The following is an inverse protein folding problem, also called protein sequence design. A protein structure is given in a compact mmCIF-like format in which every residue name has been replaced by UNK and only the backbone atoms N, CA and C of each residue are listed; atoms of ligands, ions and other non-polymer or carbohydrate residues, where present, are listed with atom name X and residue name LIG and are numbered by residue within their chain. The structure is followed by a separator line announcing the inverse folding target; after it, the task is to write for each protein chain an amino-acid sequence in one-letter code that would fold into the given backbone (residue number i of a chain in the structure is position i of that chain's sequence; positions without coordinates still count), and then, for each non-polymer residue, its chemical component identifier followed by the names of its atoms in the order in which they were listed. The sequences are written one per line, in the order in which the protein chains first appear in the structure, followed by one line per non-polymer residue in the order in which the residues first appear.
data_IF_442663946427
#
_entry.id   IF_442663946427
#
_cell.length_a   1.000
_cell.length_b   1.000
_cell.length_c   1.000
_cell.angle_alpha   90.00
_cell.angle_beta   90.00
_cell.angle_gamma   90.00
#
_symmetry.space_group_name_H-M   'P 1'
#
loop_
_entity.id
_entity.type
_entity.pdbx_description
1 polymer ?
#
# COMPACT_ATOMS: atom_id res chain seq x y z
N UNK A 1 26.51 25.62 57.73
CA UNK A 1 27.49 26.23 57.94
C UNK A 1 28.27 27.07 56.50
N UNK A 2 28.31 28.47 56.37
CA UNK A 2 28.57 29.69 56.37
C UNK A 2 29.94 29.61 55.19
N UNK A 3 30.18 29.90 54.05
CA UNK A 3 31.14 30.51 54.00
C UNK A 3 31.01 31.57 52.31
N UNK A 4 31.05 32.55 52.80
CA UNK A 4 31.26 34.11 51.50
C UNK A 4 32.74 33.79 51.50
N UNK A 5 32.66 34.47 50.11
CA UNK A 5 33.85 34.49 49.66
C UNK A 5 33.80 36.42 48.76
N UNK A 6 34.18 37.40 49.09
CA UNK A 6 34.26 38.53 48.53
C UNK A 6 34.94 38.77 46.90
N UNK A 7 34.26 40.14 46.63
CA UNK A 7 34.84 40.42 45.42
C UNK A 7 36.34 40.92 45.07
N UNK A 8 36.42 41.16 43.86
CA UNK A 8 37.33 42.29 43.44
C UNK A 8 36.38 42.86 42.31
N UNK A 9 36.12 44.27 42.35
CA UNK A 9 36.10 44.77 41.13
C UNK A 9 37.63 45.31 40.45
N UNK A 10 37.85 45.85 39.24
CA UNK A 10 38.95 46.09 38.57
C UNK A 10 38.37 47.03 37.45
N UNK A 11 38.63 48.84 37.79
CA UNK A 11 38.32 49.24 36.73
C UNK A 11 39.46 49.23 35.57
N UNK A 12 38.87 49.43 34.34
CA UNK A 12 39.68 49.25 33.29
C UNK A 12 39.28 50.92 32.51
N UNK A 13 39.69 51.75 32.82
CA UNK A 13 39.84 53.11 31.72
C UNK A 13 39.42 52.78 30.19
N UNK A 14 38.70 53.25 29.88
CA UNK A 14 38.04 53.32 28.45
C UNK A 14 39.60 54.83 27.76
N UNK A 15 39.78 54.11 26.57
CA UNK A 15 40.91 55.23 25.70
C UNK A 15 40.21 55.37 24.88
N UNK A 16 39.66 56.70 24.07
CA UNK A 16 38.82 56.84 22.91
C UNK A 16 39.65 57.45 21.51
N UNK A 17 39.98 56.72 21.29
CA UNK A 17 40.30 57.15 20.06
C UNK A 17 39.60 57.73 18.93
N UNK A 18 40.07 59.37 17.93
CA UNK A 18 39.00 59.49 17.11
C UNK A 18 39.17 58.47 15.73
N UNK A 19 38.12 57.74 15.28
CA UNK A 19 38.44 57.41 13.55
C UNK A 19 37.45 58.24 12.66
N UNK A 20 38.58 58.41 12.16
CA UNK A 20 38.31 59.57 11.06
C UNK A 20 37.99 58.73 9.61
N UNK A 21 36.58 58.73 9.42
CA UNK A 21 35.35 57.82 8.87
C UNK A 21 35.57 58.69 7.58
N UNK A 22 36.49 58.01 6.39
CA UNK A 22 36.79 57.97 5.11
C UNK A 22 35.23 57.29 4.15
N UNK A 23 34.41 57.86 3.28
CA UNK A 23 33.15 57.70 2.29
C UNK A 23 33.69 57.58 1.64
N UNK A 24 33.69 55.90 0.85
CA UNK A 24 34.23 55.58 -0.47
C UNK A 24 32.28 55.85 -0.83
N UNK A 25 32.68 56.78 -2.12
CA UNK A 25 31.89 56.78 -3.32
C UNK A 25 31.44 55.87 -3.96
N UNK A 26 30.06 55.27 -3.82
CA UNK A 26 29.43 54.39 -4.62
C UNK A 26 29.29 54.29 -5.95
N UNK A 27 29.89 53.64 -6.79
CA UNK A 27 29.69 54.06 -8.00
C UNK A 27 27.92 53.33 -8.32
N UNK A 28 26.65 53.59 -8.76
CA UNK A 28 25.57 53.38 -9.00
C UNK A 28 25.89 52.38 -10.29
N UNK A 29 25.62 51.59 -10.21
CA UNK A 29 25.22 50.21 -11.01
C UNK A 29 24.26 50.13 -11.66
N UNK A 30 23.96 49.92 -12.94
CA UNK A 30 22.76 50.18 -13.54
C UNK A 30 21.40 48.83 -13.27
N UNK A 31 20.78 48.90 -13.07
CA UNK A 31 19.66 47.76 -12.57
C UNK A 31 19.50 46.89 -13.36
N UNK A 32 19.94 45.47 -13.39
CA UNK A 32 20.12 44.76 -14.14
C UNK A 32 18.48 44.38 -14.32
N UNK A 33 18.01 44.11 -15.02
CA UNK A 33 16.97 43.32 -15.48
C UNK A 33 16.24 42.60 -15.13
N UNK A 34 14.91 42.60 -14.60
CA UNK A 34 14.55 41.73 -13.74
C UNK A 34 13.82 40.56 -14.48
N UNK A 35 14.39 38.98 -14.32
CA UNK A 35 14.34 37.62 -15.08
C UNK A 35 12.77 37.84 -14.84
N UNK A 36 12.13 37.64 -15.60
CA UNK A 36 10.82 37.82 -15.49
C UNK A 36 10.57 36.08 -15.00
N UNK A 37 9.33 35.45 -13.56
CA UNK A 37 9.27 34.41 -13.72
C UNK A 37 8.76 33.38 -14.46
N UNK A 38 9.87 32.47 -15.35
CA UNK A 38 9.05 31.35 -15.77
C UNK A 38 8.20 30.71 -14.49
N UNK A 39 7.37 30.83 -15.84
CA UNK A 39 6.14 29.77 -15.17
C UNK A 39 6.10 28.60 -15.53
N UNK A 40 6.70 28.32 -13.93
CA UNK A 40 7.05 26.78 -13.63
C UNK A 40 6.03 25.78 -14.49
N UNK A 41 6.17 25.05 -14.93
CA UNK A 41 5.04 24.31 -15.38
C UNK A 41 4.78 22.97 -14.39
N UNK A 42 3.62 23.73 -14.12
CA UNK A 42 3.34 22.38 -12.48
C UNK A 42 3.37 20.99 -13.19
N UNK A 43 4.38 20.40 -11.96
CA UNK A 43 4.24 18.86 -12.81
C UNK A 43 3.14 18.10 -12.25
N UNK A 44 2.25 17.97 -12.62
CA UNK A 44 0.86 16.89 -11.68
C UNK A 44 2.04 16.23 -11.11
N UNK A 45 2.23 15.76 -9.94
CA UNK A 45 2.36 14.28 -9.68
C UNK A 45 1.48 13.43 -9.63
N UNK A 46 1.60 12.81 -10.41
CA UNK A 46 1.21 11.24 -10.46
C UNK A 46 1.31 10.73 -9.44
N UNK A 47 0.54 10.73 -8.62
CA UNK A 47 0.77 9.85 -7.35
C UNK A 47 0.33 8.25 -7.76
N UNK A 48 1.60 7.62 -7.79
CA UNK A 48 1.73 5.98 -7.95
C UNK A 48 0.44 5.56 -7.22
N UNK A 49 0.12 5.01 -8.10
CA UNK A 49 -0.82 3.42 -7.10
C UNK A 49 -0.42 2.66 -6.24
N UNK A 50 -0.75 2.85 -5.02
CA UNK A 50 -0.64 2.16 -4.11
C UNK A 50 -1.27 1.02 -3.80
N UNK A 51 -1.57 -0.45 -4.01
CA UNK A 51 -2.38 -1.39 -3.56
C UNK A 51 -2.90 -1.22 -2.63
N UNK A 52 -4.25 -1.29 -1.88
CA UNK A 52 -4.94 -1.39 -0.75
C UNK A 52 -4.24 -2.84 0.07
N UNK A 53 -3.73 -4.20 -0.49
CA UNK A 53 -3.41 -5.32 -0.64
C UNK A 53 -2.45 -6.23 -0.79
N UNK A 54 -1.29 -6.89 -0.41
CA UNK A 54 -1.04 -7.40 -1.00
C UNK A 54 -1.39 -9.09 -1.45
N UNK A 55 -0.82 -9.19 -2.86
CA UNK A 55 -1.43 -10.59 -3.25
C UNK A 55 -1.33 -11.98 -2.43
N UNK A 56 -2.58 -13.01 -2.74
CA UNK A 56 -1.93 -13.76 -2.01
C UNK A 56 -1.09 -14.93 -2.31
N UNK A 57 -0.39 -14.28 -3.54
CA UNK A 57 0.45 -15.63 -3.97
C UNK A 57 1.63 -14.82 -4.37
N UNK A 58 2.92 -15.25 -4.06
CA UNK A 58 4.40 -14.44 -4.36
C UNK A 58 4.90 -15.72 -5.25
N UNK A 59 5.32 -15.41 -6.88
CA UNK A 59 5.07 -13.94 -7.25
C UNK A 59 3.97 -13.53 -7.54
N UNK A 60 3.50 -12.64 -8.06
CA UNK A 60 2.07 -12.59 -8.66
C UNK A 60 1.74 -13.03 -9.47
N UNK A 61 0.37 -14.07 -9.24
CA UNK A 61 -0.14 -14.71 -10.24
C UNK A 61 -0.85 -14.52 -11.40
N UNK A 62 -0.80 -15.34 -12.38
CA UNK A 62 -1.65 -14.81 -13.37
C UNK A 62 -3.31 -15.45 -12.98
N UNK A 63 -4.06 -14.32 -13.45
CA UNK A 63 -5.47 -14.58 -12.97
C UNK A 63 -5.89 -15.35 -14.14
N UNK A 64 -6.87 -16.63 -14.18
CA UNK A 64 -7.37 -17.29 -14.70
C UNK A 64 -9.04 -17.65 -15.36
N UNK A 65 -9.18 -16.91 -13.94
CA UNK A 65 -10.85 -16.49 -14.02
C UNK A 65 -10.76 -15.69 -13.41
N UNK A 66 -11.83 -14.31 -13.84
CA UNK A 66 -12.10 -13.01 -13.33
C UNK A 66 -13.45 -13.66 -12.34
N UNK A 67 -13.48 -12.37 -11.22
CA UNK A 67 -14.81 -12.34 -10.75
C UNK A 67 -16.07 -12.05 -11.54
N UNK A 68 -17.32 -12.39 -11.63
CA UNK A 68 -18.52 -12.22 -12.27
C UNK A 68 -19.92 -12.58 -10.80
N UNK A 69 -20.20 -11.08 -10.88
CA UNK A 69 -21.11 -11.14 -9.69
C UNK A 69 -22.04 -11.90 -10.42
N UNK A 70 -22.93 -12.54 -9.57
CA UNK A 70 -24.02 -13.32 -10.16
C UNK A 70 -25.27 -12.03 -10.07
N UNK A 71 -26.27 -12.09 -10.88
CA UNK A 71 -26.99 -11.49 -11.19
C UNK A 71 -28.25 -11.13 -9.53
N UNK A 72 -28.42 -12.33 -9.32
CA UNK A 72 -29.11 -12.41 -7.67
C UNK A 72 -28.06 -13.41 -6.71
N UNK A 73 -28.18 -13.36 -5.46
CA UNK A 73 -27.21 -13.70 -4.82
C UNK A 73 -27.10 -15.56 -4.55
N UNK A 74 -28.18 -16.34 -5.58
CA UNK A 74 -28.44 -17.53 -5.77
C UNK A 74 -28.76 -18.02 -6.79
N UNK A 75 -27.83 -17.12 -7.81
CA UNK A 75 -27.69 -17.14 -9.12
C UNK A 75 -26.55 -17.58 -9.49
N UNK A 76 -26.30 -18.27 -10.30
CA UNK A 76 -24.79 -18.73 -11.20
C UNK A 76 -24.37 -17.42 -11.47
N UNK A 77 -22.75 -17.22 -10.65
CA UNK A 77 -21.47 -16.21 -10.86
C UNK A 77 -20.35 -16.98 -10.72
N UNK A 78 -19.26 -15.87 -10.63
CA UNK A 78 -18.02 -16.17 -9.93
C UNK A 78 -17.26 -15.55 -9.08
N UNK A 79 -17.84 -15.91 -7.74
CA UNK A 79 -17.92 -14.93 -6.34
C UNK A 79 -16.21 -14.84 -5.77
N UNK A 80 -15.36 -14.68 -6.90
CA UNK A 80 -14.22 -14.69 -6.37
C UNK A 80 -13.03 -14.44 -7.94
N UNK A 81 -12.05 -14.64 -7.65
CA UNK A 81 -10.84 -14.40 -8.55
C UNK A 81 -10.28 -15.97 -8.44
N UNK A 82 -10.22 -17.03 -9.92
CA UNK A 82 -8.89 -17.98 -9.49
C UNK A 82 -7.67 -17.89 -10.49
N UNK A 83 -7.07 -18.31 -9.55
CA UNK A 83 -5.42 -17.69 -9.87
C UNK A 83 -5.04 -18.70 -9.60
N UNK A 84 -3.44 -18.57 -10.87
CA UNK A 84 -2.62 -19.69 -11.06
C UNK A 84 -1.75 -20.59 -10.07
N UNK A 85 -2.14 -21.53 -9.68
CA UNK A 85 -1.02 -22.03 -8.55
C UNK A 85 -1.29 -23.68 -8.69
N UNK A 86 -0.03 -24.35 -8.36
CA UNK A 86 0.59 -25.24 -8.14
C UNK A 86 0.17 -26.27 -6.75
N UNK A 87 -0.34 -27.31 -6.39
CA UNK A 87 -0.36 -27.47 -5.41
C UNK A 87 0.82 -27.58 -4.55
N UNK A 88 0.56 -27.10 -3.20
CA UNK A 88 2.08 -26.80 -2.20
C UNK A 88 2.29 -25.36 -2.40
N UNK A 89 1.88 -24.93 -3.36
CA UNK A 89 2.26 -23.51 -3.33
C UNK A 89 1.77 -22.55 -2.17
N UNK A 90 2.80 -21.92 -1.35
CA UNK A 90 2.57 -20.82 0.17
C UNK A 90 1.34 -20.08 -0.44
N UNK A 91 0.03 -19.51 0.26
CA UNK A 91 -1.27 -18.80 0.39
C UNK A 91 -0.33 -17.98 1.65
N UNK A 92 -1.05 -16.47 1.31
CA UNK A 92 -0.36 -15.66 1.67
C UNK A 92 -1.51 -14.44 2.39
N UNK A 93 -1.24 -14.65 3.30
CA UNK A 93 -2.50 -13.22 4.00
C UNK A 93 -2.08 -12.08 3.03
N UNK A 94 -3.16 -11.44 2.39
CA UNK A 94 -3.06 -10.17 1.60
C UNK A 94 -3.34 -8.75 2.55
N UNK A 95 -3.61 -8.92 3.77
CA UNK A 95 -3.46 -7.70 4.89
C UNK A 95 -3.55 -8.36 6.21
N UNK A 96 -3.34 -7.35 7.28
CA UNK A 96 -3.76 -8.04 8.14
C UNK A 96 -4.59 -8.27 9.02
N UNK A 97 -4.66 -9.14 10.16
CA UNK A 97 -6.36 -9.70 10.31
C UNK A 97 -6.56 -10.36 10.73
N UNK A 98 -7.81 -11.21 11.43
CA UNK A 98 -7.89 -12.31 11.89
C UNK A 98 -8.47 -13.54 11.52
N UNK A 99 -7.91 -15.10 11.50
CA UNK A 99 -8.51 -16.14 10.98
C UNK A 99 -9.66 -16.58 11.70
N UNK A 100 -10.93 -16.40 10.68
CA UNK A 100 -11.88 -16.57 11.57
C UNK A 100 -12.91 -17.59 11.48
N UNK A 101 -12.19 -18.47 10.24
CA UNK A 101 -12.54 -19.88 10.21
C UNK A 101 -11.13 -20.73 9.42
N UNK A 102 -11.13 -21.61 9.62
CA UNK A 102 -9.67 -22.65 8.69
C UNK A 102 -10.00 -24.25 9.24
N UNK A 103 -10.99 -24.85 7.90
CA UNK A 103 -11.50 -25.84 8.28
C UNK A 103 -12.27 -26.65 6.66
N UNK A 104 -12.70 -27.71 6.65
CA UNK A 104 -13.34 -28.00 5.62
C UNK A 104 -14.66 -27.95 5.49
N UNK A 105 -15.07 -27.58 3.78
CA UNK A 105 -16.26 -27.16 3.47
C UNK A 105 -16.37 -27.93 2.28
N UNK A 106 -17.83 -29.17 2.73
CA UNK A 106 -17.88 -30.19 2.26
C UNK A 106 -16.88 -30.91 1.88
N UNK A 107 -16.01 -30.70 0.56
CA UNK A 107 -14.98 -31.54 -0.04
C UNK A 107 -13.83 -31.41 0.18
N UNK A 108 -13.48 -29.69 0.43
CA UNK A 108 -12.18 -29.05 -0.10
C UNK A 108 -11.68 -28.28 1.35
N UNK A 109 -10.82 -27.99 1.80
CA UNK A 109 -9.86 -27.25 2.57
C UNK A 109 -10.34 -25.42 2.57
N UNK A 110 -10.99 -24.59 3.50
CA UNK A 110 -11.50 -23.36 2.93
C UNK A 110 -10.90 -22.43 4.05
N UNK A 111 -10.33 -21.65 3.85
CA UNK A 111 -9.54 -20.56 5.10
C UNK A 111 -10.69 -19.66 4.62
N UNK A 112 -10.99 -18.36 5.80
CA UNK A 112 -11.25 -17.10 5.98
C UNK A 112 -10.42 -15.85 7.02
N UNK A 113 -10.23 -14.92 6.03
CA UNK A 113 -9.34 -13.95 7.08
C UNK A 113 -10.33 -13.00 7.19
N UNK A 114 -10.62 -12.05 8.52
CA UNK A 114 -11.30 -10.73 8.55
C UNK A 114 -10.17 -9.54 8.76
N UNK A 115 -10.32 -8.76 7.58
CA UNK A 115 -8.94 -8.03 7.45
C UNK A 115 -9.69 -6.84 8.09
N UNK A 116 -10.83 -6.27 8.50
CA UNK A 116 -11.43 -5.64 9.10
C UNK A 116 -12.18 -4.96 8.03
N UNK A 117 -13.29 -3.77 8.73
CA UNK A 117 -13.47 -2.61 7.52
C UNK A 117 -14.98 -3.70 7.26
N UNK A 118 -15.39 -5.07 7.32
CA UNK A 118 -16.21 -5.78 6.95
C UNK A 118 -16.20 -6.41 5.95
N UNK A 119 -14.78 -6.83 5.55
CA UNK A 119 -14.59 -7.35 4.59
C UNK A 119 -13.76 -8.94 5.11
N UNK A 120 -14.30 -9.70 4.82
CA UNK A 120 -13.81 -10.91 4.62
C UNK A 120 -13.39 -11.64 3.80
N UNK A 121 -11.82 -12.16 3.73
CA UNK A 121 -10.59 -12.45 2.26
C UNK A 121 -11.19 -14.37 3.01
N UNK A 122 -11.55 -15.39 1.06
CA UNK A 122 -11.65 -16.23 1.48
C UNK A 122 -11.08 -17.12 0.87
N UNK A 123 -9.96 -18.07 0.71
CA UNK A 123 -9.29 -19.29 -0.04
C UNK A 123 -9.50 -20.33 0.31
N UNK A 124 -9.47 -21.00 -0.92
CA UNK A 124 -9.82 -22.78 -1.30
C UNK A 124 -9.01 -23.03 -2.53
N UNK A 125 -8.58 -24.24 -2.48
CA UNK A 125 -8.38 -25.30 -1.80
C UNK A 125 -6.95 -25.20 -1.05
N UNK A 126 -7.31 -24.45 0.53
CA UNK A 126 -5.88 -24.47 1.01
C UNK A 126 -6.08 -25.14 2.93
N UNK A 127 -4.75 -25.99 2.53
CA UNK A 127 -4.54 -26.36 3.80
C UNK A 127 -4.13 -25.67 5.51
N UNK A 128 -4.71 -25.03 5.92
CA UNK A 128 -4.32 -23.72 6.51
C UNK A 128 -3.25 -24.37 7.90
N UNK A 129 -1.95 -23.53 7.40
CA UNK A 129 -1.30 -23.35 8.79
C UNK A 129 -1.36 -22.71 10.01
N UNK A 130 -2.38 -22.54 10.04
CA UNK A 130 -2.34 -21.26 11.36
C UNK A 130 -4.34 -21.67 11.62
N UNK A 131 -4.55 -21.69 12.92
CA UNK A 131 -5.59 -21.89 13.42
C UNK A 131 -7.37 -20.71 13.25
N UNK A 132 -8.14 -20.91 13.34
CA UNK A 132 -9.21 -20.08 14.00
C UNK A 132 -8.99 -19.18 15.27
N UNK A 133 -8.83 -17.71 15.22
CA UNK A 133 -8.84 -16.83 16.35
C UNK A 133 -7.02 -16.12 16.06
N UNK A 134 -6.56 -16.57 15.79
CA UNK A 134 -4.97 -16.34 15.17
C UNK A 134 -5.18 -15.13 14.74
N UNK A 135 -4.40 -14.24 14.90
CA UNK A 135 -3.58 -12.90 14.00
C UNK A 135 -3.01 -12.99 13.17
N UNK A 136 -3.00 -12.68 11.70
CA UNK A 136 -1.83 -12.71 10.75
C UNK A 136 -1.70 -11.88 10.25
N UNK A 137 -0.59 -11.23 9.69
CA UNK A 137 0.23 -10.15 9.34
C UNK A 137 0.21 -10.19 7.83
N UNK A 138 0.11 -9.01 6.88
CA UNK A 138 -0.32 -8.77 5.47
C UNK A 138 1.32 -9.38 4.95
N UNK A 139 1.32 -10.22 4.04
CA UNK A 139 2.25 -11.32 3.28
C UNK A 139 2.53 -12.34 4.50
N UNK A 140 2.08 -12.71 5.56
CA UNK A 140 2.52 -14.08 6.39
C UNK A 140 2.03 -15.10 5.54
N UNK A 141 2.52 -16.27 5.19
CA UNK A 141 2.01 -17.60 5.14
C UNK A 141 0.99 -18.43 5.88
N UNK A 142 -0.30 -18.32 5.25
CA UNK A 142 -1.41 -18.72 6.04
C UNK A 142 -1.71 -20.32 6.25
N UNK A 143 -0.91 -20.57 5.44
CA UNK A 143 -1.17 -22.18 4.73
C UNK A 143 -0.78 -22.71 3.25
N UNK A 144 -0.79 -23.57 2.59
CA UNK A 144 -0.69 -24.03 1.45
C UNK A 144 -1.92 -24.47 0.31
N UNK A 145 -1.31 -24.40 -0.82
CA UNK A 145 -2.56 -24.92 -1.66
C UNK A 145 -3.09 -26.43 -1.56
N UNK A 146 -3.91 -26.48 -1.46
CA UNK A 146 -4.45 -28.48 -1.35
C UNK A 146 -4.48 -28.26 -2.65
N UNK A 147 -4.57 -30.03 -3.23
CA UNK A 147 -4.84 -30.76 -4.05
C UNK A 147 -6.56 -30.26 -4.30
N UNK A 148 -6.91 -29.91 -5.39
CA UNK A 148 -8.70 -30.12 -5.58
C UNK A 148 -8.79 -30.96 -5.75
N UNK A 149 -10.00 -31.32 -5.31
CA UNK A 149 -11.13 -32.48 -5.48
C UNK A 149 -11.43 -32.79 -6.89
N UNK A 150 -11.69 -33.82 -7.39
CA UNK A 150 -12.14 -34.24 -8.55
C UNK A 150 -13.42 -34.79 -8.49
N UNK A 151 -14.24 -33.70 -9.92
CA UNK A 151 -14.12 -32.54 -10.48
C UNK A 151 -13.57 -31.53 -9.95
N UNK A 152 -12.39 -30.63 -10.08
CA UNK A 152 -11.86 -29.48 -9.63
C UNK A 152 -12.78 -28.19 -10.04
N UNK A 153 -12.77 -27.00 -9.48
CA UNK A 153 -13.30 -25.84 -9.56
C UNK A 153 -13.06 -24.96 -10.60
N UNK A 154 -11.30 -25.41 -11.10
CA UNK A 154 -10.77 -24.70 -12.12
C UNK A 154 -10.12 -26.29 -12.72
N UNK A 155 -10.10 -25.93 -14.35
CA UNK A 155 -9.18 -27.22 -15.22
C UNK A 155 -8.12 -27.28 -14.59
N UNK A 156 -7.31 -26.34 -14.25
CA UNK A 156 -6.41 -27.03 -14.00
C UNK A 156 -5.95 -26.76 -12.36
N UNK A 157 -4.61 -26.33 -11.79
CA UNK A 157 -4.34 -26.51 -10.21
C UNK A 157 -4.97 -24.97 -10.27
N UNK A 158 -5.79 -24.39 -8.83
CA UNK A 158 -5.79 -23.22 -8.96
C UNK A 158 -6.08 -22.81 -7.77
N UNK A 159 -5.99 -21.55 -6.95
CA UNK A 159 -6.18 -20.64 -5.77
C UNK A 159 -7.11 -20.05 -6.20
N UNK A 160 -8.67 -20.63 -5.61
CA UNK A 160 -10.02 -19.46 -5.88
C UNK A 160 -9.72 -18.56 -4.38
N UNK A 161 -9.63 -17.37 -4.94
CA UNK A 161 -10.06 -16.07 -3.81
C UNK A 161 -11.06 -15.21 -4.12
N UNK A 162 -11.85 -15.51 -2.49
CA UNK A 162 -13.22 -14.56 -2.60
C UNK A 162 -13.11 -13.69 -1.87
N UNK A 163 -14.12 -12.51 -1.53
CA UNK A 163 -13.88 -11.31 -0.69
C UNK A 163 -15.09 -11.25 -0.77
N UNK A 164 -15.34 -10.98 0.60
CA UNK A 164 -16.85 -10.43 1.15
C UNK A 164 -16.93 -8.73 1.55
N UNK A 165 -17.43 -7.97 1.23
CA UNK A 165 -17.70 -6.46 1.66
C UNK A 165 -19.28 -6.68 2.56
N UNK A 166 -19.17 -6.68 4.25
CA UNK A 166 -20.71 -6.53 4.50
C UNK A 166 -21.55 -7.98 3.97
N UNK A 167 -21.04 -8.96 3.68
CA UNK A 167 -21.96 -9.89 3.17
C UNK A 167 -21.97 -10.26 1.55
N UNK A 168 -21.65 -9.06 1.15
CA UNK A 168 -22.11 -9.60 -0.47
C UNK A 168 -20.67 -9.35 -1.06
N UNK A 169 -20.27 -10.52 -2.42
CA UNK A 169 -19.30 -10.72 -2.74
C UNK A 169 -18.68 -9.57 -3.67
N UNK A 170 -17.30 -9.13 -3.57
CA UNK A 170 -16.99 -7.90 -4.37
C UNK A 170 -15.71 -8.27 -5.14
N UNK A 171 -15.25 -7.82 -6.23
CA UNK A 171 -14.19 -8.33 -7.04
C UNK A 171 -12.71 -8.22 -6.18
N UNK A 172 -12.28 -9.41 -5.94
CA UNK A 172 -11.12 -9.34 -4.87
C UNK A 172 -9.45 -8.67 -5.75
N UNK A 173 -9.49 -8.61 -7.20
CA UNK A 173 -8.59 -7.96 -7.65
C UNK A 173 -8.54 -6.48 -7.89
N UNK A 174 -9.32 -5.72 -7.23
CA UNK A 174 -9.56 -4.06 -7.22
C UNK A 174 -8.82 -4.36 -5.53
N UNK A 175 -8.46 -4.57 -5.02
CA UNK A 175 -7.16 -4.74 -3.82
C UNK A 175 -6.23 -4.43 -4.07
N UNK A 176 -5.62 -4.90 -4.99
CA UNK A 176 -3.95 -5.30 -5.74
C UNK A 176 -3.64 -5.11 -7.09
N UNK A 177 -4.69 -4.55 -7.80
CA UNK A 177 -4.26 -4.02 -8.92
C UNK A 177 -5.10 -2.67 -9.03
N UNK A 178 -3.89 -1.52 -10.23
CA UNK A 178 -4.66 -0.38 -10.45
C UNK A 178 -5.72 -0.40 -11.60
N UNK A 179 -6.85 -0.27 -11.43
CA UNK A 179 -8.14 -0.05 -12.15
C UNK A 179 -8.32 0.90 -12.77
N UNK A 180 -7.91 2.37 -12.00
CA UNK A 180 -8.42 3.77 -12.29
C UNK A 180 -8.13 3.92 -13.27
N UNK A 181 -9.55 4.49 -14.18
CA UNK A 181 -9.85 5.10 -16.04
C UNK A 181 -8.05 5.19 -16.23
N UNK A 182 -7.30 5.07 -17.33
CA UNK A 182 -6.19 5.61 -17.91
C UNK A 182 -6.51 6.87 -18.48
N UNK A 183 -5.85 7.57 -18.05
CA UNK A 183 -5.76 9.23 -18.40
C UNK A 183 -4.69 9.49 -19.56
N UNK A 184 -5.28 9.78 -20.46
CA UNK A 184 -4.47 10.22 -22.04
C UNK A 184 -4.06 11.79 -21.70
N UNK A 185 -3.16 11.31 -21.72
CA UNK A 185 -1.80 12.86 -21.40
C UNK A 185 -2.19 13.98 -23.14
N UNK A 186 -2.52 15.16 -22.73
CA UNK A 186 -2.24 15.80 -24.02
C UNK A 186 -0.85 15.54 -25.05
N UNK A 187 -0.51 15.76 -26.20
CA UNK A 187 0.34 14.81 -26.71
C UNK A 187 0.82 16.81 -26.51
N UNK A 188 2.10 16.89 -26.28
CA UNK A 188 2.95 18.36 -26.41
C UNK A 188 3.22 18.36 -27.99
N UNK A 189 2.39 19.11 -28.54
CA UNK A 189 3.01 19.40 -29.86
C UNK A 189 4.12 19.84 -29.15
N UNK A 190 5.19 19.32 -30.49
CA UNK A 190 6.49 19.91 -30.25
C UNK A 190 6.35 21.13 -31.35
N UNK A 191 7.50 22.33 -30.81
CA UNK A 191 7.99 23.63 -31.66
C UNK A 191 8.66 23.17 -32.74
#
# INVERSE_FOLDING_TARGET
MITRSRGRSLLTALLILPVSASMPIQALSPPTPAAEPRAGASRVATTAYEPAWSWPLSPAPQVIRDFRAPPQRWLAGHRGADLAALPGAQVLSPSAGTVVFAGWVVNRPVMTVDVGGGLLASFEPVDASVSTGDSVTEGEVIGVLAEAPSPGHCAVSCLHWGVRLNGNYVNPLIYVTDRRPSVLLPLQRGR
#
